data_IF_118340451310
#
_entry.id   IF_118340451310
#
_cell.length_a   1.000
_cell.length_b   1.000
_cell.length_c   1.000
_cell.angle_alpha   90.00
_cell.angle_beta   90.00
_cell.angle_gamma   90.00
#
_symmetry.space_group_name_H-M   'P 1'
#
loop_
_entity.id
_entity.type
_entity.pdbx_description
1 polymer ?
#
# COMPACT_ATOMS: atom_id res chain seq x y z
N UNK A 1 69.20 15.23 36.25
CA UNK A 1 69.14 15.96 37.43
C UNK A 1 68.55 17.07 37.35
N UNK A 2 67.62 17.45 37.42
CA UNK A 2 66.81 18.85 37.96
C UNK A 2 65.14 18.83 38.09
N UNK A 3 64.74 18.28 39.30
CA UNK A 3 63.21 18.56 39.64
C UNK A 3 62.82 20.24 39.46
N UNK A 4 61.94 20.70 39.06
CA UNK A 4 61.30 21.85 38.94
C UNK A 4 59.82 21.57 39.59
N UNK A 5 59.75 22.31 40.65
CA UNK A 5 58.27 22.29 41.24
C UNK A 5 57.58 24.04 40.41
N UNK A 6 56.25 23.75 39.72
CA UNK A 6 55.81 24.66 39.64
C UNK A 6 54.51 25.38 40.86
N UNK A 7 54.13 25.95 41.37
CA UNK A 7 53.69 26.47 42.40
C UNK A 7 52.09 26.79 42.01
N UNK A 8 51.02 26.29 42.28
CA UNK A 8 49.70 26.79 42.09
C UNK A 8 49.60 27.99 42.42
N UNK A 9 49.23 29.29 41.81
CA UNK A 9 48.48 30.26 42.11
C UNK A 9 47.21 30.21 42.17
N UNK A 10 46.06 30.16 43.29
CA UNK A 10 45.01 30.91 42.43
C UNK A 10 44.92 32.17 43.17
N UNK A 11 43.55 32.83 42.12
CA UNK A 11 43.12 34.04 42.29
C UNK A 11 41.77 33.74 42.51
N UNK A 12 41.51 34.23 43.99
CA UNK A 12 40.24 34.45 45.11
C UNK A 12 39.06 35.21 43.63
N UNK A 13 37.95 34.89 43.12
CA UNK A 13 37.44 35.99 42.81
C UNK A 13 36.35 35.79 43.99
N UNK A 14 35.72 37.29 44.22
CA UNK A 14 34.41 37.61 44.78
C UNK A 14 33.04 37.49 44.01
N UNK A 15 32.14 36.74 45.28
CA UNK A 15 31.38 36.49 44.61
C UNK A 15 30.11 37.85 44.56
N UNK A 16 29.79 38.45 43.57
CA UNK A 16 28.75 38.78 43.62
C UNK A 16 26.93 38.26 43.50
N UNK A 17 26.32 38.63 44.46
CA UNK A 17 25.44 37.93 45.10
C UNK A 17 24.14 39.27 44.04
N UNK A 18 23.95 38.50 42.74
CA UNK A 18 22.28 39.83 42.14
C UNK A 18 21.39 38.64 42.05
N UNK A 19 20.51 38.75 43.16
CA UNK A 19 19.39 37.97 43.17
C UNK A 19 18.56 38.46 41.97
N UNK A 20 18.10 37.47 40.86
CA UNK A 20 16.93 37.30 39.98
C UNK A 20 16.61 36.17 40.07
N UNK A 21 15.28 36.54 40.35
CA UNK A 21 14.44 34.82 40.48
C UNK A 21 14.71 34.18 39.09
N UNK A 22 15.21 32.68 39.32
CA UNK A 22 15.12 31.74 38.07
C UNK A 22 14.08 31.01 38.18
N UNK A 23 13.14 31.94 37.13
CA UNK A 23 11.70 31.20 36.67
C UNK A 23 12.54 29.79 36.16
N UNK A 24 11.89 29.00 37.39
CA UNK A 24 12.07 27.11 36.96
C UNK A 24 10.58 27.13 35.80
N UNK A 25 11.24 26.67 34.53
CA UNK A 25 11.20 25.79 33.43
C UNK A 25 11.05 24.88 33.97
N UNK A 26 9.89 24.29 34.77
CA UNK A 26 9.09 22.49 34.86
C UNK A 26 9.18 22.04 33.01
N UNK A 27 10.48 21.44 32.46
CA UNK A 27 9.87 20.87 31.47
C UNK A 27 8.91 19.58 31.91
N UNK A 28 7.87 19.77 31.34
CA UNK A 28 7.01 18.82 31.23
C UNK A 28 7.07 17.93 30.04
N UNK A 29 8.04 16.26 30.35
CA UNK A 29 7.87 15.48 29.38
C UNK A 29 6.48 15.54 28.60
N UNK A 30 6.09 16.19 27.67
CA UNK A 30 4.88 15.61 26.22
C UNK A 30 5.41 14.07 25.84
N UNK A 31 4.45 13.30 27.46
CA UNK A 31 4.20 11.85 27.11
C UNK A 31 2.93 11.72 25.64
N UNK A 32 4.11 11.52 24.51
CA UNK A 32 3.53 10.78 23.44
C UNK A 32 3.42 9.48 23.97
N UNK A 33 1.76 10.05 23.95
CA UNK A 33 0.86 8.55 24.14
C UNK A 33 1.37 7.88 22.46
N UNK A 34 2.09 7.13 22.53
CA UNK A 34 2.18 6.36 21.51
C UNK A 34 1.11 5.34 21.71
N UNK A 35 -0.16 5.46 21.08
CA UNK A 35 -1.27 4.42 20.77
C UNK A 35 -0.43 3.24 20.50
N UNK A 36 -0.59 2.52 21.22
CA UNK A 36 -0.58 1.12 20.97
C UNK A 36 -1.28 0.32 20.71
N UNK A 37 -2.00 0.66 18.95
CA UNK A 37 -2.80 -0.30 18.64
C UNK A 37 -2.34 -1.62 19.30
N UNK A 38 -3.32 -2.39 19.26
CA UNK A 38 -3.47 -3.92 20.37
C UNK A 38 -3.31 -4.43 18.95
N UNK A 39 -2.37 -4.83 18.57
CA UNK A 39 -2.20 -5.97 17.62
C UNK A 39 -3.04 -7.60 17.85
N UNK A 40 -4.28 -7.31 17.68
CA UNK A 40 -5.18 -8.18 17.68
C UNK A 40 -4.62 -9.11 16.39
N UNK A 41 -4.24 -10.50 16.88
CA UNK A 41 -4.37 -11.52 15.56
C UNK A 41 -5.34 -11.08 14.68
N UNK A 42 -5.13 -11.28 13.05
CA UNK A 42 -5.81 -10.82 12.02
C UNK A 42 -6.68 -11.76 12.03
N UNK A 43 -8.02 -11.22 12.83
CA UNK A 43 -9.37 -11.99 12.27
C UNK A 43 -9.37 -12.94 11.10
N UNK A 44 -9.65 -14.14 10.83
CA UNK A 44 -9.51 -15.27 9.68
C UNK A 44 -10.70 -14.94 9.17
N UNK A 45 -11.55 -13.96 9.42
CA UNK A 45 -12.81 -13.38 8.79
C UNK A 45 -12.59 -11.88 7.83
N UNK A 46 -11.49 -11.31 8.53
CA UNK A 46 -10.56 -10.03 7.80
C UNK A 46 -10.23 -10.05 6.02
N UNK A 47 -11.07 -9.67 5.56
CA UNK A 47 -10.82 -9.30 4.28
C UNK A 47 -9.28 -8.80 3.89
N UNK A 48 -7.99 -9.13 3.57
CA UNK A 48 -6.77 -8.49 2.99
C UNK A 48 -6.66 -7.44 2.53
N UNK A 49 -6.53 -6.62 3.31
CA UNK A 49 -6.49 -5.11 3.12
C UNK A 49 -7.97 -4.58 3.31
N UNK A 50 -8.63 -4.64 4.09
CA UNK A 50 -9.28 -4.50 5.00
C UNK A 50 -9.16 -2.53 5.37
N UNK A 51 -9.27 -1.86 5.02
CA UNK A 51 -9.27 -0.22 6.04
C UNK A 51 -10.66 0.10 6.24
N UNK A 52 -11.45 1.24 6.34
CA UNK A 52 -12.13 1.93 6.90
C UNK A 52 -13.48 1.07 6.88
N UNK A 53 -14.48 0.80 8.12
CA UNK A 53 -15.71 -0.10 8.33
C UNK A 53 -16.82 0.54 7.20
N UNK A 54 -16.95 -0.22 6.07
CA UNK A 54 -17.75 -0.22 5.15
C UNK A 54 -19.24 0.69 5.65
N UNK A 55 -19.72 0.24 6.32
CA UNK A 55 -20.81 0.33 7.59
C UNK A 55 -21.18 2.11 7.26
N UNK A 56 -20.05 2.31 7.47
CA UNK A 56 -20.17 4.04 7.80
C UNK A 56 -19.55 4.97 6.45
N UNK A 57 -19.46 4.19 4.84
CA UNK A 57 -18.87 5.15 4.46
C UNK A 57 -20.16 5.83 3.31
N UNK A 58 -19.96 6.95 2.38
CA UNK A 58 -21.02 7.52 2.04
C UNK A 58 -21.37 6.61 0.83
N UNK A 59 -20.29 5.75 0.23
CA UNK A 59 -20.86 4.64 -0.96
C UNK A 59 -21.64 3.77 -0.94
N UNK A 60 -22.19 3.74 -2.38
CA UNK A 60 -23.61 2.83 -2.26
C UNK A 60 -23.38 1.13 -1.71
N UNK A 61 -24.29 0.85 -0.89
CA UNK A 61 -23.91 -0.45 -0.85
C UNK A 61 -23.64 -1.68 -1.95
N UNK A 62 -23.14 -2.34 -2.20
CA UNK A 62 -22.84 -3.45 -3.18
C UNK A 62 -22.94 -4.92 -2.95
N UNK A 63 -23.14 -5.91 -3.15
CA UNK A 63 -22.76 -7.40 -2.60
C UNK A 63 -21.90 -7.94 -2.24
N UNK A 64 -20.40 -7.09 -3.42
CA UNK A 64 -19.18 -7.75 -2.92
C UNK A 64 -18.71 -6.63 -3.15
N UNK A 65 -17.85 -6.74 -1.70
CA UNK A 65 -17.09 -5.46 -0.99
C UNK A 65 -15.89 -5.01 -2.58
N UNK A 66 -15.41 -3.13 -1.89
CA UNK A 66 -14.18 -3.19 -2.79
C UNK A 66 -12.90 -4.46 -2.23
N UNK A 67 -11.97 -4.62 -3.64
CA UNK A 67 -11.21 -6.02 -3.07
C UNK A 67 -10.04 -5.49 -3.42
N UNK A 68 -9.06 -6.26 -3.14
CA UNK A 68 -7.54 -6.33 -3.87
C UNK A 68 -7.53 -7.79 -3.93
N UNK A 69 -7.04 -7.73 -4.82
CA UNK A 69 -6.75 -9.36 -5.51
C UNK A 69 -5.39 -9.65 -4.94
N UNK A 70 -5.01 -9.97 -3.57
CA UNK A 70 -3.74 -10.34 -2.76
C UNK A 70 -3.93 -11.30 -2.76
N UNK A 71 -2.28 -11.79 -2.14
CA UNK A 71 -2.76 -13.59 -1.17
C UNK A 71 -2.87 -12.92 0.29
N UNK A 72 -3.05 -13.92 0.96
CA UNK A 72 -3.40 -13.81 2.16
C UNK A 72 -3.00 -13.49 3.81
N UNK A 73 -1.60 -13.19 2.95
CA UNK A 73 -0.51 -12.95 4.17
C UNK A 73 -0.37 -11.16 3.95
N UNK A 74 -1.09 -11.11 2.75
CA UNK A 74 -1.09 -9.36 2.89
C UNK A 74 0.14 -9.24 2.06
N UNK A 75 0.63 -9.88 1.45
CA UNK A 75 2.29 -9.84 1.04
C UNK A 75 2.40 -10.78 -0.32
N UNK A 76 2.63 -10.23 -1.02
CA UNK A 76 2.84 -10.21 -2.93
C UNK A 76 4.06 -10.45 -3.57
N UNK A 77 4.80 -11.20 -3.79
CA UNK A 77 6.25 -10.97 -4.59
C UNK A 77 5.61 -10.64 -5.88
N UNK A 78 6.81 -9.86 -6.72
CA UNK A 78 6.92 -9.41 -7.91
C UNK A 78 8.29 -9.19 -8.69
N UNK A 79 8.48 -9.84 -9.56
CA UNK A 79 10.11 -9.97 -10.36
C UNK A 79 10.09 -7.97 -11.05
N UNK A 80 8.40 -7.48 -10.99
CA UNK A 80 9.21 -6.43 -11.79
C UNK A 80 9.60 -4.90 -10.92
N UNK A 81 10.54 -4.29 -11.45
CA UNK A 81 10.24 -2.83 -11.14
C UNK A 81 9.23 -2.16 -11.38
N UNK A 82 7.93 -2.29 -12.43
CA UNK A 82 7.10 -1.59 -12.27
C UNK A 82 5.59 -2.08 -12.54
N UNK A 83 5.37 -2.87 -11.21
CA UNK A 83 4.44 -4.07 -11.14
C UNK A 83 3.31 -3.54 -11.24
N UNK A 84 2.01 -4.41 -11.57
CA UNK A 84 0.63 -3.97 -11.64
C UNK A 84 -0.17 -4.98 -10.26
N UNK A 85 -1.00 -4.04 -9.93
CA UNK A 85 -1.92 -4.45 -9.29
C UNK A 85 -3.30 -4.63 -9.98
N UNK A 86 -3.98 -5.20 -8.81
CA UNK A 86 -5.76 -5.42 -9.38
C UNK A 86 -6.08 -5.43 -8.20
N UNK A 87 -7.80 -5.20 -8.69
CA UNK A 87 -8.29 -4.64 -7.63
C UNK A 87 -10.04 -5.19 -8.47
N UNK A 88 -11.17 -5.84 -7.47
CA UNK A 88 -12.72 -5.62 -7.67
C UNK A 88 -13.16 -4.02 -7.50
N UNK A 89 -13.82 -3.50 -8.42
CA UNK A 89 -14.59 -2.20 -8.05
C UNK A 89 -15.76 -2.51 -7.85
N UNK A 90 -16.48 -2.62 -6.84
CA UNK A 90 -18.36 -2.85 -7.28
C UNK A 90 -18.90 -1.65 -7.70
N UNK A 91 -18.30 -0.46 -7.96
CA UNK A 91 -19.24 1.11 -8.00
C UNK A 91 -19.27 1.40 -9.19
N UNK A 92 -20.26 1.29 -9.40
CA UNK A 92 -20.64 2.15 -11.11
C UNK A 92 -19.83 3.52 -11.36
N UNK A 93 -19.00 4.25 -11.83
CA UNK A 93 -18.32 5.68 -12.52
C UNK A 93 -19.67 6.89 -11.44
N UNK A 94 -20.11 6.47 -12.08
CA UNK A 94 -21.20 7.69 -11.33
C UNK A 94 -21.03 7.94 -9.33
N UNK A 95 -21.02 6.90 -9.05
CA UNK A 95 -20.85 6.33 -7.57
C UNK A 95 -19.41 6.98 -6.92
N UNK A 96 -18.44 7.37 -7.64
CA UNK A 96 -17.08 7.22 -7.76
C UNK A 96 -16.77 8.55 -8.04
N UNK A 97 -16.02 9.62 -7.30
CA UNK A 97 -15.59 11.15 -7.84
C UNK A 97 -14.15 10.55 -8.10
N UNK A 98 -12.92 10.29 -7.26
CA UNK A 98 -12.02 9.70 -7.63
C UNK A 98 -11.24 8.25 -6.41
N UNK A 99 -10.51 7.94 -7.28
CA UNK A 99 -9.79 7.01 -6.78
C UNK A 99 -8.24 7.22 -6.42
N UNK A 100 -7.89 6.99 -5.43
CA UNK A 100 -5.95 7.36 -5.10
C UNK A 100 -5.20 6.10 -5.19
N UNK A 101 -4.13 6.32 -5.59
CA UNK A 101 -3.16 4.98 -5.62
C UNK A 101 -1.78 5.48 -4.57
N UNK A 102 -1.56 4.77 -3.98
CA UNK A 102 -0.02 5.71 -3.33
C UNK A 102 0.77 4.36 -2.60
N UNK A 103 2.65 4.31 -3.63
CA UNK A 103 3.18 3.01 -2.98
C UNK A 103 4.26 3.79 -1.91
N UNK A 104 4.30 3.25 -1.14
CA UNK A 104 4.93 3.96 0.17
C UNK A 104 6.27 2.80 0.45
N UNK A 105 7.77 3.11 0.78
CA UNK A 105 8.24 2.35 1.48
C UNK A 105 7.79 2.29 2.91
N UNK A 106 8.11 0.72 3.40
CA UNK A 106 8.07 -0.51 4.15
C UNK A 106 7.56 0.61 5.75
N UNK A 107 8.27 1.34 5.90
CA UNK A 107 7.93 2.47 6.85
C UNK A 107 7.43 3.13 6.74
N UNK A 108 6.21 3.19 5.92
CA UNK A 108 5.25 4.22 5.32
C UNK A 108 6.00 5.73 5.03
N UNK A 109 7.33 6.23 5.34
CA UNK A 109 7.79 7.44 5.39
C UNK A 109 8.11 8.73 4.03
N UNK A 110 8.41 7.19 2.99
CA UNK A 110 8.88 7.76 1.59
C UNK A 110 7.66 7.99 0.62
N UNK A 111 6.98 8.64 -0.02
CA UNK A 111 6.33 8.10 -1.20
C UNK A 111 7.19 7.32 -2.35
N UNK A 112 7.09 6.77 -2.69
CA UNK A 112 7.31 5.50 -3.88
C UNK A 112 6.98 6.18 -5.22
N UNK A 113 5.61 6.23 -5.31
CA UNK A 113 4.65 6.29 -6.33
C UNK A 113 3.49 6.83 -6.22
N UNK A 114 2.70 7.68 -6.42
CA UNK A 114 1.30 8.12 -6.52
C UNK A 114 0.56 8.46 -7.13
N UNK A 115 -0.80 8.07 -7.68
CA UNK A 115 -1.36 8.75 -8.89
C UNK A 115 -2.61 8.57 -8.21
N UNK A 116 -3.66 10.27 -9.00
CA UNK A 116 -5.25 10.07 -8.63
C UNK A 116 -5.98 9.41 -9.88
N UNK A 117 -6.60 8.86 -10.09
CA UNK A 117 -7.38 8.61 -11.77
C UNK A 117 -9.11 8.40 -11.14
N UNK A 118 -9.66 8.13 -12.52
CA UNK A 118 -11.03 7.52 -12.69
C UNK A 118 -11.73 6.48 -12.82
N UNK A 119 -12.84 5.99 -12.54
CA UNK A 119 -12.86 4.80 -13.64
C UNK A 119 -13.97 5.28 -14.60
N UNK A 120 -13.85 4.41 -15.50
CA UNK A 120 -14.23 4.64 -16.85
C UNK A 120 -15.12 3.36 -17.08
N UNK A 121 -15.40 1.86 -16.87
CA UNK A 121 -16.29 0.64 -17.12
C UNK A 121 -16.39 -0.12 -16.10
N UNK A 122 -16.52 0.56 -14.62
CA UNK A 122 -16.62 -0.11 -13.53
C UNK A 122 -18.61 -0.49 -13.12
N UNK A 123 -18.74 -1.52 -12.90
CA UNK A 123 -18.29 -2.24 -12.16
C UNK A 123 -17.09 -3.30 -12.97
N UNK A 124 -16.04 -4.49 -11.79
CA UNK A 124 -15.06 -4.99 -12.46
C UNK A 124 -13.74 -5.06 -12.05
N UNK A 125 -13.07 -6.00 -12.48
CA UNK A 125 -11.63 -5.88 -12.51
C UNK A 125 -10.83 -5.28 -13.14
N UNK A 126 -10.23 -3.80 -12.38
CA UNK A 126 -9.45 -2.85 -12.90
C UNK A 126 -8.11 -3.44 -12.31
N UNK A 127 -7.40 -2.24 -13.24
CA UNK A 127 -5.54 -2.77 -13.09
C UNK A 127 -4.81 -1.44 -12.95
N UNK A 128 -4.21 -1.04 -11.97
CA UNK A 128 -3.32 0.05 -12.12
C UNK A 128 -1.53 -0.54 -12.02
N UNK A 129 -1.03 0.15 -12.90
CA UNK A 129 0.16 0.14 -13.38
C UNK A 129 1.43 1.16 -12.66
N UNK A 130 2.65 1.17 -11.81
CA UNK A 130 3.22 2.29 -12.12
C UNK A 130 4.07 2.41 -13.92
N UNK A 131 3.85 4.01 -14.48
CA UNK A 131 3.93 3.97 -15.92
C UNK A 131 5.53 3.75 -16.52
N UNK A 132 5.42 3.37 -17.36
CA UNK A 132 6.88 3.21 -17.63
C UNK A 132 7.82 4.19 -17.91
N UNK A 133 6.90 5.75 -18.22
CA UNK A 133 7.40 6.91 -18.59
C UNK A 133 7.72 7.49 -17.08
N UNK A 134 7.83 7.20 -16.14
CA UNK A 134 7.80 7.50 -14.51
C UNK A 134 8.87 7.33 -14.44
N UNK A 135 9.66 8.10 -13.40
CA UNK A 135 11.17 7.83 -12.87
C UNK A 135 11.01 6.59 -11.25
N UNK A 136 9.85 6.32 -11.12
CA UNK A 136 9.51 5.83 -9.72
C UNK A 136 9.60 4.08 -10.17
N UNK A 137 10.11 3.78 -9.56
CA UNK A 137 10.76 1.75 -9.68
C UNK A 137 10.84 1.34 -8.33
N UNK A 138 10.23 0.36 -8.37
CA UNK A 138 10.58 -0.65 -7.35
C UNK A 138 11.97 -1.53 -7.19
N UNK A 139 12.69 -0.74 -5.73
CA UNK A 139 14.37 -1.37 -6.19
C UNK A 139 14.09 -2.93 -5.30
N UNK A 140 14.71 -3.80 -5.93
CA UNK A 140 15.17 -5.21 -5.59
C UNK A 140 14.81 -5.32 -4.02
N UNK A 141 14.53 -6.63 -3.90
CA UNK A 141 14.74 -7.26 -2.31
C UNK A 141 13.94 -6.08 -1.41
N UNK A 142 13.45 -5.16 -1.64
CA UNK A 142 12.78 -4.56 -0.79
C UNK A 142 11.58 -4.61 -0.64
N UNK A 143 10.95 -4.45 0.40
CA UNK A 143 9.09 -4.43 0.86
C UNK A 143 9.03 -3.00 1.22
N UNK A 144 7.73 -3.15 0.44
CA UNK A 144 6.64 -1.78 -0.14
C UNK A 144 5.15 -1.78 0.64
N UNK A 145 5.10 -0.71 0.97
CA UNK A 145 3.65 -0.79 1.79
C UNK A 145 2.82 0.11 -0.14
N UNK A 146 1.43 -0.38 -0.14
CA UNK A 146 0.56 0.22 -0.78
C UNK A 146 -0.99 0.82 -0.38
N UNK A 147 -1.42 1.24 -0.92
CA UNK A 147 -2.87 1.60 -0.39
C UNK A 147 -3.70 1.98 -1.71
N UNK A 148 -5.31 1.40 -1.62
CA UNK A 148 -6.15 2.38 -2.75
C UNK A 148 -7.25 2.90 -1.84
N UNK A 149 -7.47 3.88 -2.28
CA UNK A 149 -8.28 4.74 -1.56
C UNK A 149 -9.60 5.25 -2.51
N UNK A 150 -10.37 5.36 -2.52
CA UNK A 150 -12.06 5.22 -2.83
C UNK A 150 -12.97 6.68 -2.11
N UNK A 151 -13.09 7.89 -3.23
CA UNK A 151 -13.80 8.76 -2.68
C UNK A 151 -15.30 8.77 -3.12
N UNK A 152 -16.23 8.43 -2.47
CA UNK A 152 -17.67 8.08 -3.38
C UNK A 152 -18.25 9.71 -3.78
N UNK A 153 -18.65 9.52 -4.54
CA UNK A 153 -19.52 10.66 -4.87
C UNK A 153 -20.68 11.86 -3.87
N UNK A 154 -21.42 10.73 -2.95
CA UNK A 154 -22.40 10.90 -2.09
C UNK A 154 -21.48 11.94 -1.18
N UNK A 155 -20.40 11.74 -1.51
CA UNK A 155 -19.52 12.27 0.14
C UNK A 155 -19.51 14.00 0.31
N UNK A 156 -20.09 14.45 1.60
CA UNK A 156 -20.11 15.82 1.34
C UNK A 156 -18.96 16.32 1.78
N UNK A 157 -17.88 15.22 2.26
CA UNK A 157 -16.42 15.43 2.55
C UNK A 157 -15.60 15.51 2.02
N UNK A 158 -14.03 15.88 2.15
CA UNK A 158 -13.09 15.38 1.26
C UNK A 158 -12.53 14.21 1.70
N UNK A 159 -12.90 13.08 2.74
CA UNK A 159 -12.35 12.24 3.56
C UNK A 159 -12.47 11.06 2.78
N UNK A 160 -11.65 9.73 2.66
CA UNK A 160 -11.85 8.96 2.27
C UNK A 160 -12.83 8.00 2.68
N UNK A 161 -13.72 7.15 2.08
CA UNK A 161 -14.69 6.37 2.17
C UNK A 161 -14.37 5.23 2.00
N UNK A 162 -13.21 4.56 1.52
CA UNK A 162 -13.35 3.50 1.69
C UNK A 162 -11.88 3.35 1.70
N UNK A 163 -10.98 2.36 1.83
CA UNK A 163 -9.55 1.68 1.59
C UNK A 163 -9.36 0.23 1.48
N UNK A 164 -8.42 0.18 0.74
CA UNK A 164 -8.09 -1.40 0.84
C UNK A 164 -6.07 -1.40 0.32
N UNK A 165 -5.80 -2.08 1.09
CA UNK A 165 -4.30 -1.92 1.34
C UNK A 165 -3.36 -3.44 1.61
N UNK A 166 -2.16 -3.10 1.46
CA UNK A 166 -1.39 -4.22 0.94
C UNK A 166 0.36 -3.86 1.15
N UNK A 167 1.00 -5.71 1.11
CA UNK A 167 2.29 -5.14 0.46
C UNK A 167 2.90 -5.64 -0.58
N UNK A 168 4.11 -5.78 -1.01
CA UNK A 168 4.74 -6.11 -2.43
C UNK A 168 6.10 -6.22 -2.25
N UNK A 169 6.57 -7.44 -2.18
CA UNK A 169 8.06 -7.67 -2.11
C UNK A 169 8.66 -7.95 -3.66
N UNK A 170 9.50 -6.67 -4.41
CA UNK A 170 10.01 -7.37 -5.47
C UNK A 170 11.75 -8.01 -5.15
N UNK A 171 11.84 -8.70 -5.75
CA UNK A 171 12.84 -10.24 -6.08
C UNK A 171 13.13 -10.08 -6.99
N UNK A 172 14.66 -10.70 -7.53
CA UNK A 172 15.35 -10.36 -8.57
C UNK A 172 14.82 -11.38 -9.34
N UNK A 173 14.34 -11.33 -10.70
CA UNK A 173 14.51 -12.30 -11.72
C UNK A 173 15.47 -13.36 -11.91
N UNK A 174 15.21 -14.83 -11.84
CA UNK A 174 15.68 -16.04 -12.30
C UNK A 174 14.69 -16.99 -13.29
N UNK A 175 15.28 -18.09 -13.44
CA UNK A 175 14.89 -19.14 -14.47
C UNK A 175 13.74 -19.70 -13.66
N UNK A 176 13.83 -19.95 -12.56
CA UNK A 176 12.76 -20.61 -11.17
C UNK A 176 11.38 -19.88 -11.11
N UNK A 177 12.01 -18.60 -11.34
CA UNK A 177 10.94 -17.25 -11.22
C UNK A 177 9.98 -17.52 -12.57
N UNK A 178 10.57 -17.42 -13.48
CA UNK A 178 9.85 -17.10 -15.32
C UNK A 178 9.40 -18.78 -15.19
N UNK A 179 9.69 -19.88 -14.42
CA UNK A 179 9.12 -20.88 -14.81
C UNK A 179 7.67 -21.06 -14.11
N UNK A 180 7.71 -20.17 -12.86
CA UNK A 180 6.42 -19.85 -11.95
C UNK A 180 5.44 -18.99 -12.65
N UNK A 181 6.04 -18.15 -12.98
CA UNK A 181 4.94 -16.99 -13.47
C UNK A 181 4.29 -17.81 -14.56
N UNK A 182 4.98 -18.50 -15.38
CA UNK A 182 4.46 -19.37 -16.94
C UNK A 182 3.60 -19.85 -16.77
N UNK A 183 3.65 -20.69 -15.26
CA UNK A 183 2.84 -22.07 -14.68
C UNK A 183 1.55 -20.77 -13.77
N UNK A 184 1.43 -19.67 -13.99
CA UNK A 184 0.87 -19.00 -13.01
C UNK A 184 0.74 -19.33 -11.36
N UNK A 185 1.56 -19.51 -11.05
CA UNK A 185 1.78 -19.60 -9.63
C UNK A 185 2.12 -18.90 -8.32
N UNK A 186 1.23 -18.88 -7.54
CA UNK A 186 0.97 -17.41 -6.45
C UNK A 186 1.97 -17.24 -5.84
N UNK A 187 3.29 -18.04 -5.95
CA UNK A 187 4.11 -17.64 -4.76
C UNK A 187 5.10 -16.15 -5.73
N UNK A 188 4.58 -16.21 -7.07
CA UNK A 188 4.99 -14.56 -8.19
C UNK A 188 3.81 -14.19 -7.85
N UNK A 189 3.17 -13.52 -7.25
CA UNK A 189 2.11 -13.49 -7.22
C UNK A 189 1.51 -11.89 -8.29
N UNK A 190 2.05 -10.85 -8.11
CA UNK A 190 2.07 -10.51 -8.88
C UNK A 190 2.25 -10.40 -10.50
N UNK A 191 3.45 -10.56 -10.57
CA UNK A 191 3.31 -11.09 -12.02
C UNK A 191 2.73 -12.33 -12.88
N UNK A 192 2.01 -13.58 -12.13
CA UNK A 192 1.47 -14.39 -12.32
C UNK A 192 -0.26 -13.91 -13.05
N UNK A 193 -0.88 -12.86 -11.65
CA UNK A 193 -1.86 -12.52 -11.93
C UNK A 193 -2.02 -11.60 -12.99
N UNK A 194 -0.91 -10.39 -13.10
CA UNK A 194 -1.03 -9.88 -14.44
C UNK A 194 -0.28 -10.31 -15.43
N UNK A 195 0.09 -11.56 -15.82
CA UNK A 195 0.59 -12.12 -17.04
C UNK A 195 -0.79 -12.71 -17.50
N UNK A 196 -1.66 -12.97 -16.37
CA UNK A 196 -3.04 -13.88 -16.88
C UNK A 196 -4.12 -12.98 -17.22
N UNK A 197 -4.52 -11.78 -16.52
CA UNK A 197 -5.34 -10.25 -16.58
C UNK A 197 -5.13 -9.74 -18.43
N UNK A 198 -3.58 -9.30 -18.91
CA UNK A 198 -3.14 -9.21 -20.34
C UNK A 198 -3.05 -9.95 -21.04
N UNK A 199 -3.06 -11.34 -21.07
CA UNK A 199 -3.77 -12.55 -21.58
C UNK A 199 -5.70 -12.48 -22.04
N UNK A 200 -6.14 -12.38 -20.77
CA UNK A 200 -7.64 -12.31 -20.93
C UNK A 200 -8.28 -10.98 -21.27
N UNK A 201 -7.79 -10.05 -21.24
CA UNK A 201 -7.77 -9.21 -21.81
C UNK A 201 -8.21 -8.78 -23.21
N UNK A 202 -6.95 -9.87 -23.91
CA UNK A 202 -6.86 -9.63 -25.32
C UNK A 202 -7.18 -10.59 -26.02
N UNK A 203 -7.51 -11.34 -25.01
CA UNK A 203 -7.99 -13.02 -25.62
C UNK A 203 -9.24 -13.67 -24.47
N UNK A 204 -9.98 -13.00 -24.30
CA UNK A 204 -11.20 -13.28 -23.06
C UNK A 204 -11.74 -14.79 -22.87
N UNK A 205 -11.50 -15.25 -24.54
CA UNK A 205 -12.06 -17.03 -24.58
C UNK A 205 -11.04 -17.96 -24.70
N UNK A 206 -9.77 -17.63 -24.22
CA UNK A 206 -8.91 -18.56 -23.89
C UNK A 206 -9.51 -19.85 -22.40
N UNK A 207 -9.81 -20.56 -22.62
CA UNK A 207 -10.00 -21.19 -22.01
C UNK A 207 -8.84 -21.66 -21.02
N UNK A 208 -7.70 -22.40 -21.68
CA UNK A 208 -7.17 -22.85 -20.28
C UNK A 208 -6.24 -21.63 -19.39
N UNK A 209 -6.34 -19.90 -19.95
CA UNK A 209 -5.63 -18.85 -19.18
C UNK A 209 -7.07 -18.72 -18.26
N UNK A 210 -8.40 -18.53 -18.81
CA UNK A 210 -9.31 -18.53 -17.94
C UNK A 210 -9.17 -19.65 -16.45
N UNK A 211 -9.46 -21.22 -17.09
CA UNK A 211 -8.70 -22.12 -15.95
C UNK A 211 -7.75 -21.53 -14.48
N UNK A 212 -6.54 -20.98 -15.53
CA UNK A 212 -5.51 -20.50 -14.59
C UNK A 212 -6.01 -19.17 -13.71
N UNK A 213 -6.96 -18.38 -14.23
CA UNK A 213 -7.03 -17.25 -12.96
C UNK A 213 -8.22 -17.73 -12.52
N UNK A 214 -8.55 -18.79 -12.64
CA UNK A 214 -9.89 -18.90 -12.02
C UNK A 214 -9.12 -19.83 -10.65
N UNK A 215 -8.09 -20.39 -11.08
CA UNK A 215 -7.60 -21.07 -10.11
C UNK A 215 -6.61 -20.27 -8.87
N UNK A 216 -6.48 -19.08 -9.74
CA UNK A 216 -5.10 -18.17 -8.79
C UNK A 216 -6.19 -17.37 -7.95
N UNK A 217 -7.61 -16.83 -8.31
CA UNK A 217 -8.41 -16.34 -7.29
C UNK A 217 -8.93 -17.46 -6.38
N UNK A 218 -9.51 -18.57 -7.04
CA UNK A 218 -9.36 -19.74 -5.72
C UNK A 218 -8.45 -19.89 -4.46
N UNK A 219 -7.28 -20.03 -5.27
CA UNK A 219 -6.43 -19.65 -3.86
C UNK A 219 -6.17 -18.34 -2.95
N UNK A 220 -6.95 -17.48 -3.34
CA UNK A 220 -6.57 -16.73 -2.14
C UNK A 220 -8.51 -16.31 -1.63
N UNK A 221 -9.50 -17.62 -1.98
CA UNK A 221 -10.40 -17.20 -1.75
C UNK A 221 -11.86 -16.27 -2.12
N UNK A 222 -11.31 -16.19 -3.88
CA UNK A 222 -11.80 -15.11 -4.35
C UNK A 222 -12.63 -15.69 -5.92
N UNK A 223 -12.70 -16.70 -5.43
CA UNK A 223 -13.31 -17.62 -6.72
C UNK A 223 -14.09 -16.61 -7.71
N UNK A 224 -15.28 -16.16 -6.66
CA UNK A 224 -16.66 -15.39 -6.97
C UNK A 224 -16.23 -14.40 -8.00
N UNK A 225 -15.17 -14.11 -7.82
CA UNK A 225 -14.59 -12.65 -8.72
C UNK A 225 -14.03 -13.17 -9.89
N UNK A 226 -13.62 -14.46 -10.33
CA UNK A 226 -13.64 -15.03 -11.60
C UNK A 226 -14.30 -14.38 -12.48
N UNK A 227 -15.45 -14.65 -12.18
CA UNK A 227 -16.76 -14.41 -13.21
C UNK A 227 -16.61 -12.85 -13.77
N UNK A 228 -16.21 -12.08 -12.77
CA UNK A 228 -16.04 -10.04 -12.67
C UNK A 228 -15.36 -9.88 -14.35
N UNK A 229 -16.06 -9.03 -15.15
CA UNK A 229 -15.06 -8.77 -15.91
C UNK A 229 -13.97 -7.68 -15.41
N UNK A 230 -13.24 -7.63 -16.66
CA UNK A 230 -11.90 -7.59 -16.53
C UNK A 230 -12.11 -6.11 -17.64
N UNK A 231 -12.09 -4.86 -16.58
CA UNK A 231 -12.76 -3.51 -17.73
C UNK A 231 -11.09 -2.54 -17.91
N UNK A 232 -9.94 -3.20 -18.12
CA UNK A 232 -8.74 -2.35 -18.09
C UNK A 232 -8.60 -2.12 -17.13
N UNK A 233 -7.19 -1.24 -17.59
CA UNK A 233 -6.45 -0.21 -16.73
C UNK A 233 -7.17 1.28 -16.16
N UNK A 234 -6.98 1.74 -15.04
CA UNK A 234 -7.51 3.11 -14.75
C UNK A 234 -7.47 4.06 -15.34
N UNK A 235 -7.94 5.01 -15.64
CA UNK A 235 -7.72 6.50 -16.35
C UNK A 235 -6.75 7.30 -15.34
N UNK A 236 -5.36 7.46 -15.48
CA UNK A 236 -4.97 8.35 -14.90
C UNK A 236 -5.34 9.92 -14.98
N UNK A 237 -5.52 10.76 -13.67
CA UNK A 237 -5.60 12.32 -14.06
C UNK A 237 -4.56 13.06 -14.23
N UNK A 238 -3.84 13.45 -15.25
CA UNK A 238 -2.27 14.22 -15.13
C UNK A 238 -2.34 15.03 -14.31
N UNK A 239 -1.52 14.58 -13.77
CA UNK A 239 -0.81 15.67 -12.67
C UNK A 239 -0.23 17.13 -13.72
#
# INVERSE_FOLDING_TARGET
MYKMQLQLVLPLIWAIESGLPIANWTYSPIQQQISKTPQTPPDPNTIPGGGLDPSNSSCTKTKQPLTALIPPQNLGLTTSARPTFWFYIPYIREDIKRGEFVILTQDEKTVIYETTFQLSQTPGIVSISIPSSSKSALEATKIYRWFLRIYCSKSRTDRVDLVVDGSIKRVEMTAERERLINAASPDIWYDSLTRLGDVLSSSPQDEKFKNDWNKLLESIGRKELSEEPLVGPVVELGG
#
